data_IF_802698436515
#
_entry.id   IF_802698436515
#
_cell.length_a   1.000
_cell.length_b   1.000
_cell.length_c   1.000
_cell.angle_alpha   90.00
_cell.angle_beta   90.00
_cell.angle_gamma   90.00
#
_symmetry.space_group_name_H-M   'P 1'
#
loop_
_entity.id
_entity.type
_entity.pdbx_description
1 polymer ?
#
# COMPACT_ATOMS: atom_id res chain seq x y z
N UNK A 1 -15.82 5.90 10.72
CA UNK A 1 -14.71 6.42 9.51
C UNK A 1 -14.24 5.30 8.37
N UNK A 2 -14.37 5.10 7.28
CA UNK A 2 -14.85 3.88 6.84
C UNK A 2 -13.82 4.12 5.55
N UNK A 3 -12.60 3.09 5.36
CA UNK A 3 -11.59 2.84 4.32
C UNK A 3 -12.20 1.55 3.43
N UNK A 4 -12.42 1.46 2.25
CA UNK A 4 -13.05 0.39 0.89
C UNK A 4 -11.99 0.18 0.48
N UNK A 5 -11.66 -1.25 0.69
CA UNK A 5 -10.62 -1.93 0.15
C UNK A 5 -11.07 -2.98 -1.33
N UNK A 6 -10.61 -2.19 -2.64
CA UNK A 6 -10.65 -3.02 -3.51
C UNK A 6 -9.31 -3.92 -4.33
N UNK A 7 -9.99 -4.82 -3.74
CA UNK A 7 -8.75 -5.79 -4.49
C UNK A 7 -9.06 -6.53 -5.82
N UNK A 8 -7.88 -6.21 -6.51
CA UNK A 8 -7.54 -6.64 -8.18
C UNK A 8 -6.79 -7.65 -8.60
N UNK A 9 -7.21 -9.16 -9.09
CA UNK A 9 -6.57 -10.02 -9.44
C UNK A 9 -5.99 -11.10 -8.32
N UNK A 10 -5.44 -11.79 -8.98
CA UNK A 10 -4.50 -12.76 -8.28
C UNK A 10 -3.47 -12.21 -6.90
N UNK A 11 -3.21 -11.41 -7.37
CA UNK A 11 -2.49 -10.84 -6.66
C UNK A 11 -2.75 -9.78 -5.28
N UNK A 12 -3.84 -8.69 -5.85
CA UNK A 12 -4.72 -8.22 -4.91
C UNK A 12 -5.32 -8.46 -4.04
N UNK A 13 -6.12 -9.56 -4.36
CA UNK A 13 -6.78 -10.37 -3.39
C UNK A 13 -6.19 -11.34 -2.39
N UNK A 14 -5.16 -12.08 -2.94
CA UNK A 14 -3.74 -12.90 -2.32
C UNK A 14 -3.50 -11.68 -1.40
N UNK A 15 -2.65 -10.59 -1.69
CA UNK A 15 -2.40 -9.35 -0.68
C UNK A 15 -3.57 -9.02 0.48
N UNK A 16 -4.62 -8.91 0.20
CA UNK A 16 -6.12 -8.09 0.43
C UNK A 16 -6.09 -9.32 1.77
N UNK A 17 -6.28 -10.31 1.21
CA UNK A 17 -6.42 -11.45 2.82
C UNK A 17 -5.39 -11.43 3.71
N UNK A 18 -3.86 -11.46 3.03
CA UNK A 18 -2.86 -11.18 4.38
C UNK A 18 -2.70 -10.05 5.06
N UNK A 19 -3.78 -8.60 4.28
CA UNK A 19 -3.33 -7.60 4.86
C UNK A 19 -4.63 -7.52 6.39
N UNK A 20 -5.88 -8.17 5.84
CA UNK A 20 -6.84 -8.15 7.24
C UNK A 20 -6.41 -9.32 7.57
N UNK A 21 -6.00 -10.49 7.81
CA UNK A 21 -5.55 -11.12 8.51
C UNK A 21 -4.65 -10.47 9.59
N UNK A 22 -3.96 -9.77 8.77
CA UNK A 22 -2.39 -8.86 10.08
C UNK A 22 -3.36 -8.27 10.44
N UNK A 23 -3.97 -7.05 10.60
CA UNK A 23 -5.28 -6.25 11.10
C UNK A 23 -5.84 -6.57 12.18
N UNK A 24 -6.42 -7.77 11.61
CA UNK A 24 -6.80 -8.54 12.98
C UNK A 24 -6.19 -8.78 14.29
N UNK A 25 -5.61 -10.00 13.90
CA UNK A 25 -4.18 -10.40 14.66
C UNK A 25 -3.84 -9.16 15.68
N UNK A 26 -3.41 -7.96 14.98
CA UNK A 26 -2.82 -6.82 15.68
C UNK A 26 -3.50 -5.73 16.39
N UNK A 27 -5.07 -6.30 16.13
CA UNK A 27 -6.41 -5.61 16.89
C UNK A 27 -6.78 -6.23 17.88
N UNK A 28 -6.25 -7.59 18.28
CA UNK A 28 -6.52 -8.68 19.47
C UNK A 28 -5.55 -8.10 20.76
N UNK A 29 -4.46 -8.21 20.56
CA UNK A 29 -3.22 -7.37 21.15
C UNK A 29 -3.43 -5.57 21.28
N UNK A 30 -4.30 -5.01 20.93
CA UNK A 30 -4.13 -4.06 21.26
C UNK A 30 -4.92 -3.25 22.45
N UNK A 31 -5.34 -1.71 23.00
CA UNK A 31 -6.79 -1.21 23.21
C UNK A 31 -7.92 -1.11 23.03
N UNK A 32 -8.79 -1.00 23.71
CA UNK A 32 -9.98 -1.67 23.58
C UNK A 32 -10.36 -0.26 22.28
N UNK A 33 -9.82 0.92 22.77
CA UNK A 33 -10.08 2.09 21.82
C UNK A 33 -9.34 2.33 20.08
N UNK A 34 -8.21 1.33 20.17
CA UNK A 34 -7.67 0.94 18.96
C UNK A 34 -8.61 0.28 18.04
N UNK A 35 -8.89 -1.31 18.93
CA UNK A 35 -9.92 -2.21 18.92
C UNK A 35 -10.96 -1.81 17.81
N UNK A 36 -11.63 -0.76 18.56
CA UNK A 36 -13.09 -0.09 18.02
C UNK A 36 -12.73 0.33 17.01
N UNK A 37 -11.82 1.75 16.84
CA UNK A 37 -11.33 2.62 15.61
C UNK A 37 -10.84 1.69 14.31
N UNK A 38 -10.81 0.27 14.78
CA UNK A 38 -10.03 -0.51 13.49
C UNK A 38 -11.29 -1.59 12.93
N UNK A 39 -11.84 -1.30 13.61
CA UNK A 39 -12.91 -2.23 13.48
C UNK A 39 -14.31 -1.21 12.56
N UNK A 40 -14.21 0.24 12.93
CA UNK A 40 -15.00 0.82 12.11
C UNK A 40 -14.25 1.66 10.98
N UNK A 41 -13.00 1.61 11.10
CA UNK A 41 -12.03 1.63 9.63
C UNK A 41 -12.33 0.42 8.84
N UNK A 42 -11.97 -0.43 8.80
CA UNK A 42 -12.22 -1.81 7.92
C UNK A 42 -13.18 -2.40 8.05
N UNK A 43 -13.56 -2.99 9.00
CA UNK A 43 -15.00 -4.02 9.18
C UNK A 43 -16.59 -3.05 9.34
N UNK A 44 -17.20 -4.02 8.87
CA UNK A 44 -18.73 -3.60 9.12
C UNK A 44 -19.08 -4.89 10.00
N UNK A 45 -20.35 -4.58 11.09
CA UNK A 45 -20.70 -6.00 11.60
C UNK A 45 -22.38 -6.27 10.62
N UNK A 46 -22.48 -7.47 10.93
CA UNK A 46 -23.47 -7.72 10.45
C UNK A 46 -24.38 -9.04 11.57
N UNK A 47 -25.56 -8.75 11.94
CA UNK A 47 -26.31 -9.78 12.86
C UNK A 47 -26.57 -11.28 12.04
N UNK A 48 -25.89 -11.86 12.45
CA UNK A 48 -26.17 -13.48 12.15
C UNK A 48 -27.12 -14.06 12.50
N UNK A 49 -27.77 -15.65 12.25
CA UNK A 49 -27.94 -16.46 13.19
C UNK A 49 -27.12 -17.01 14.97
N UNK A 50 -25.65 -17.27 14.42
CA UNK A 50 -24.74 -17.62 15.05
C UNK A 50 -23.85 -16.27 16.20
N UNK A 51 -24.74 -14.84 15.47
CA UNK A 51 -24.03 -13.98 16.44
C UNK A 51 -23.95 -12.65 15.60
N UNK A 52 -22.68 -11.91 16.42
CA UNK A 52 -22.05 -10.66 15.32
C UNK A 52 -21.34 -11.06 14.90
N UNK A 53 -21.00 -10.62 13.60
CA UNK A 53 -19.98 -10.65 12.82
C UNK A 53 -19.45 -9.95 11.67
N UNK A 54 -18.16 -10.10 11.73
CA UNK A 54 -17.12 -8.74 11.36
C UNK A 54 -17.01 -9.42 10.06
N UNK A 55 -17.30 -8.07 8.86
CA UNK A 55 -17.02 -8.46 7.71
C UNK A 55 -15.94 -7.36 7.38
N UNK A 56 -14.95 -7.93 5.95
CA UNK A 56 -14.47 -6.91 5.99
C UNK A 56 -14.77 -5.63 4.88
N UNK A 57 -14.54 -4.35 5.00
CA UNK A 57 -14.86 -3.46 4.28
C UNK A 57 -14.39 -3.77 2.54
N UNK A 58 -14.53 -4.63 1.83
CA UNK A 58 -13.49 -4.62 0.59
C UNK A 58 -14.49 -5.58 -0.47
N UNK A 59 -13.94 -5.04 -1.74
CA UNK A 59 -14.63 -5.61 -2.56
C UNK A 59 -13.71 -6.91 -3.62
N UNK A 60 -14.09 -7.80 -3.70
CA UNK A 60 -12.74 -8.85 -4.75
C UNK A 60 -13.08 -8.92 -5.60
N UNK A 61 -12.20 -8.90 -6.66
CA UNK A 61 -12.21 -8.53 -8.06
C UNK A 61 -11.46 -9.51 -9.16
N UNK A 62 -11.88 -10.91 -9.48
CA UNK A 62 -10.70 -11.22 -10.55
C UNK A 62 -11.80 -11.93 -11.80
N UNK A 63 -10.84 -12.08 -13.28
CA UNK A 63 -11.39 -12.31 -14.25
C UNK A 63 -11.65 -14.10 -13.76
N UNK A 64 -11.05 -14.83 -12.79
CA UNK A 64 -10.62 -15.66 -12.54
C UNK A 64 -10.93 -16.21 -11.07
N UNK A 65 -12.39 -17.56 -10.97
CA UNK A 65 -12.70 -17.24 -9.78
C UNK A 65 -11.96 -18.12 -8.89
N UNK A 66 -10.76 -18.85 -8.72
CA UNK A 66 -10.31 -19.82 -7.84
C UNK A 66 -9.78 -19.17 -6.95
N UNK A 67 -9.04 -17.75 -6.92
CA UNK A 67 -8.71 -16.76 -5.79
C UNK A 67 -9.43 -16.77 -4.78
N UNK A 68 -10.43 -15.86 -5.51
CA UNK A 68 -11.68 -15.34 -4.78
C UNK A 68 -12.19 -16.56 -4.40
N UNK A 69 -12.28 -17.42 -4.53
CA UNK A 69 -12.95 -18.74 -3.82
C UNK A 69 -12.49 -19.18 -2.25
N UNK A 70 -10.90 -19.41 -2.76
CA UNK A 70 -9.74 -19.38 -1.79
C UNK A 70 -9.57 -18.31 -0.57
N UNK A 71 -10.03 -17.02 -1.00
CA UNK A 71 -10.27 -15.72 -0.14
C UNK A 71 -11.38 -16.18 0.88
N UNK A 72 -12.68 -16.53 -0.19
CA UNK A 72 -13.98 -16.23 0.94
C UNK A 72 -13.83 -17.75 1.95
N UNK A 73 -13.04 -18.72 1.80
CA UNK A 73 -13.11 -19.74 2.23
C UNK A 73 -12.35 -20.26 3.15
N UNK A 74 -11.43 -19.31 3.26
CA UNK A 74 -9.94 -19.03 4.07
C UNK A 74 -10.59 -18.65 6.11
N UNK A 75 -11.14 -17.75 5.69
CA UNK A 75 -11.86 -17.53 7.21
C UNK A 75 -13.48 -17.61 7.35
N UNK A 76 -13.83 -18.54 6.80
CA UNK A 76 -15.45 -18.70 7.23
C UNK A 76 -15.28 -19.51 8.80
N UNK A 77 -16.20 -18.92 9.73
CA UNK A 77 -16.75 -19.29 10.59
C UNK A 77 -15.56 -18.76 11.58
N UNK A 78 -14.39 -17.33 11.19
CA UNK A 78 -13.46 -16.74 12.07
C UNK A 78 -13.70 -15.59 12.53
N UNK A 79 -13.24 -14.93 13.48
CA UNK A 79 -13.41 -13.90 13.70
C UNK A 79 -13.87 -12.67 12.86
N UNK A 80 -13.60 -12.91 11.56
CA UNK A 80 -13.97 -11.60 10.39
C UNK A 80 -13.79 -12.39 9.08
N UNK A 81 -14.40 -12.19 8.01
CA UNK A 81 -14.76 -12.56 7.16
C UNK A 81 -15.02 -11.65 5.68
N UNK A 82 -14.48 -12.27 4.68
CA UNK A 82 -15.22 -11.29 3.03
C UNK A 82 -16.80 -11.89 2.99
N UNK A 83 -17.61 -10.71 2.43
CA UNK A 83 -18.49 -10.73 2.29
C UNK A 83 -19.15 -11.33 0.96
N UNK A 84 -19.50 -12.76 0.82
CA UNK A 84 -19.63 -13.66 -0.58
C UNK A 84 -20.17 -12.20 -1.53
N UNK A 85 -21.52 -11.68 -1.40
CA UNK A 85 -22.06 -10.89 -2.00
C UNK A 85 -21.17 -9.48 -2.80
N UNK A 86 -19.53 -9.56 -2.05
CA UNK A 86 -19.20 -8.22 -2.22
C UNK A 86 -18.11 -8.62 -3.43
N UNK A 87 -18.29 -9.93 -4.00
CA UNK A 87 -17.13 -9.77 -5.28
C UNK A 87 -17.73 -10.08 -6.74
N UNK A 88 -16.57 -10.14 -7.53
CA UNK A 88 -16.78 -10.49 -8.95
C UNK A 88 -15.41 -11.51 -9.43
N UNK A 89 -16.62 -12.34 -10.06
CA UNK A 89 -15.57 -13.29 -11.24
C UNK A 89 -16.30 -13.69 -12.09
N UNK A 90 -15.38 -13.92 -12.90
CA UNK A 90 -15.77 -14.47 -14.76
C UNK A 90 -14.98 -15.83 -15.37
N UNK A 91 -15.02 -16.82 -16.46
CA UNK A 91 -14.41 -17.81 -16.00
C UNK A 91 -13.04 -17.48 -17.59
N UNK A 92 -13.33 -15.92 -17.63
CA UNK A 92 -11.91 -15.85 -18.91
C UNK A 92 -11.17 -15.11 -18.14
N UNK A 93 -9.96 -15.52 -17.97
CA UNK A 93 -8.71 -15.01 -17.41
C UNK A 93 -8.72 -13.64 -18.60
N UNK A 94 -7.21 -12.39 -18.46
CA UNK A 94 -7.22 -11.26 -18.80
C UNK A 94 -5.66 -11.45 -19.64
N UNK A 95 -5.09 -12.70 -19.62
CA UNK A 95 -4.03 -13.59 -20.81
C UNK A 95 -2.66 -12.62 -20.27
N UNK A 96 -2.42 -11.93 -19.25
CA UNK A 96 -1.16 -11.14 -18.90
C UNK A 96 -1.11 -10.13 -19.46
N UNK A 97 -2.58 -9.51 -20.62
CA UNK A 97 -2.42 -8.01 -21.28
C UNK A 97 -3.86 -6.99 -20.70
N UNK A 98 -2.55 -5.63 -20.44
CA UNK A 98 -3.30 -4.63 -20.37
C UNK A 98 -4.43 -4.44 -20.82
N UNK A 99 -4.28 -4.48 -21.65
CA UNK A 99 -5.50 -3.57 -23.07
C UNK A 99 -6.59 -4.93 -22.95
N UNK A 100 -6.53 -5.87 -22.96
CA UNK A 100 -7.87 -6.99 -23.21
C UNK A 100 -8.27 -6.45 -22.06
N UNK A 101 -7.64 -6.57 -20.31
CA UNK A 101 -8.51 -6.10 -19.38
C UNK A 101 -8.82 -5.09 -19.15
N UNK A 102 -8.60 -3.91 -19.87
CA UNK A 102 -8.99 -2.68 -19.68
C UNK A 102 -9.91 -2.73 -20.81
N UNK A 103 -9.70 -2.84 -22.29
CA UNK A 103 -10.85 -2.13 -23.87
C UNK A 103 -11.74 -3.27 -23.52
N UNK A 104 -11.31 -4.70 -23.19
CA UNK A 104 -12.55 -5.42 -23.48
C UNK A 104 -13.35 -6.17 -22.16
N UNK A 105 -12.02 -6.37 -21.11
CA UNK A 105 -12.93 -6.52 -19.48
C UNK A 105 -14.02 -5.42 -19.08
N UNK A 106 -12.81 -4.52 -18.89
CA UNK A 106 -13.50 -3.06 -18.24
C UNK A 106 -15.12 -3.12 -18.95
N UNK A 107 -14.97 -2.88 -19.95
CA UNK A 107 -16.09 -2.38 -20.46
C UNK A 107 -17.35 -3.39 -20.87
N UNK A 108 -17.03 -4.75 -20.81
CA UNK A 108 -18.01 -5.90 -20.67
C UNK A 108 -18.44 -5.72 -19.06
N UNK A 109 -17.67 -5.74 -17.98
CA UNK A 109 -18.02 -5.77 -16.89
C UNK A 109 -18.12 -4.63 -16.01
N UNK A 110 -18.17 -3.56 -16.32
CA UNK A 110 -18.40 -2.05 -15.71
C UNK A 110 -19.92 -1.88 -15.39
N UNK A 111 -21.14 -2.20 -15.20
CA UNK A 111 -21.64 -2.08 -14.39
C UNK A 111 -22.10 -3.29 -13.53
N UNK A 112 -22.21 -4.18 -13.61
CA UNK A 112 -21.94 -5.53 -12.88
C UNK A 112 -21.20 -4.68 -11.19
N UNK A 113 -19.81 -4.60 -12.14
CA UNK A 113 -18.37 -4.24 -10.96
C UNK A 113 -19.50 -2.86 -10.29
N UNK A 114 -19.78 -1.70 -11.46
CA UNK A 114 -20.10 -0.52 -10.49
C UNK A 114 -21.77 -0.91 -9.08
N UNK A 115 -22.26 -1.43 -9.93
CA UNK A 115 -23.52 -1.93 -8.86
C UNK A 115 -23.16 -2.80 -7.41
N UNK A 116 -22.01 -3.82 -7.68
CA UNK A 116 -21.57 -4.18 -6.57
C UNK A 116 -20.61 -3.32 -5.68
N UNK A 117 -20.59 -2.51 -5.92
CA UNK A 117 -19.37 -1.21 -5.06
C UNK A 117 -20.09 -0.21 -4.64
N UNK A 118 -21.39 0.01 -5.31
CA UNK A 118 -22.37 0.83 -4.97
C UNK A 118 -23.34 0.29 -3.84
N UNK A 119 -23.57 -1.16 -3.89
CA UNK A 119 -24.15 -1.97 -2.64
C UNK A 119 -23.07 -1.74 -1.48
N UNK A 120 -21.82 -2.02 -1.61
CA UNK A 120 -20.84 -1.96 -0.53
C UNK A 120 -20.83 -0.48 -0.15
N UNK A 121 -20.63 0.66 -0.78
CA UNK A 121 -21.00 1.91 -0.16
C UNK A 121 -22.57 2.00 0.49
N UNK A 122 -23.31 1.42 0.07
CA UNK A 122 -24.62 1.75 0.89
C UNK A 122 -24.67 1.16 2.41
N UNK A 123 -23.70 0.11 2.75
CA UNK A 123 -23.21 -0.93 3.65
C UNK A 123 -22.61 0.07 4.52
N UNK A 124 -22.26 1.50 4.46
CA UNK A 124 -20.82 2.14 5.41
C UNK A 124 -21.60 3.44 5.42
N UNK A 125 -21.52 3.64 6.76
CA UNK A 125 -22.29 4.75 6.74
C UNK A 125 -21.69 6.47 6.62
N UNK A 126 -20.35 6.43 5.99
CA UNK A 126 -19.28 7.29 5.70
C UNK A 126 -18.10 6.88 5.23
N UNK A 127 -17.53 6.98 3.74
CA UNK A 127 -16.81 6.55 3.53
C UNK A 127 -15.56 7.85 3.25
N UNK A 128 -14.48 7.49 3.79
CA UNK A 128 -13.43 8.51 3.36
C UNK A 128 -12.66 8.20 2.45
N UNK A 129 -12.31 6.91 1.99
CA UNK A 129 -11.23 6.79 0.89
C UNK A 129 -11.12 5.31 0.15
N UNK A 130 -10.55 5.17 -0.98
CA UNK A 130 -10.10 3.77 -1.54
C UNK A 130 -9.22 3.80 -1.62
N UNK A 131 -8.99 2.24 -0.96
CA UNK A 131 -7.94 1.54 -1.14
C UNK A 131 -7.69 0.59 -2.11
N UNK A 132 -7.10 0.69 -3.16
CA UNK A 132 -6.78 -0.24 -4.30
C UNK A 132 -5.78 -1.47 -4.85
N UNK A 133 -5.89 -2.49 -4.62
CA UNK A 133 -4.69 -3.65 -4.07
C UNK A 133 -4.46 -4.20 -5.52
N UNK A 134 -3.32 -4.20 -5.94
CA UNK A 134 -3.34 -4.59 -7.27
C UNK A 134 -1.18 -4.64 -7.98
N UNK A 135 -1.33 -5.64 -8.99
CA UNK A 135 -0.13 -5.72 -9.43
C UNK A 135 0.42 -4.73 -10.39
N UNK A 136 1.37 -3.84 -10.85
CA UNK A 136 1.46 -3.58 -12.24
C UNK A 136 1.62 -4.25 -13.23
N UNK A 137 1.80 -5.73 -13.49
CA UNK A 137 2.32 -6.50 -14.73
C UNK A 137 1.06 -6.96 -15.14
N UNK A 138 0.04 -7.86 -14.12
CA UNK A 138 -0.96 -8.66 -14.67
C UNK A 138 -1.32 -8.02 -15.68
N UNK A 139 -2.27 -8.84 -16.00
CA UNK A 139 -3.33 -8.53 -17.20
C UNK A 139 -5.01 -7.96 -16.61
N UNK A 140 -5.46 -8.68 -15.49
CA UNK A 140 -6.83 -8.74 -14.49
C UNK A 140 -6.12 -7.37 -13.59
N UNK A 141 -5.22 -7.81 -12.75
CA UNK A 141 -5.06 -6.64 -11.48
C UNK A 141 -4.48 -5.44 -11.75
N UNK A 142 -4.08 -5.35 -13.51
CA UNK A 142 -3.13 -3.92 -13.81
C UNK A 142 -4.04 -3.35 -14.63
N UNK A 143 -4.60 -4.03 -16.17
CA UNK A 143 -5.41 -3.29 -16.77
C UNK A 143 -7.06 -3.23 -16.59
N UNK A 144 -7.70 -4.32 -15.74
CA UNK A 144 -9.41 -3.79 -15.48
C UNK A 144 -8.99 -3.19 -14.18
N UNK A 145 -7.82 -3.33 -13.62
CA UNK A 145 -7.73 -2.46 -12.04
C UNK A 145 -8.01 -1.09 -12.78
N UNK A 146 -6.83 -0.43 -13.47
CA UNK A 146 -6.95 0.66 -14.27
C UNK A 146 -8.11 1.19 -14.78
N UNK A 147 -9.11 0.28 -15.55
CA UNK A 147 -10.44 0.54 -15.86
C UNK A 147 -11.77 1.20 -14.56
N UNK A 148 -11.29 0.22 -13.96
CA UNK A 148 -12.20 0.29 -12.57
C UNK A 148 -11.78 1.52 -11.26
N UNK A 149 -10.14 1.94 -11.58
CA UNK A 149 -10.06 3.17 -10.84
C UNK A 149 -10.68 4.58 -11.62
N UNK A 150 -10.81 3.96 -13.46
CA UNK A 150 -10.91 5.48 -13.67
C UNK A 150 -12.77 5.75 -13.48
N UNK A 151 -13.50 4.22 -13.50
CA UNK A 151 -14.73 4.25 -13.42
C UNK A 151 -15.28 5.06 -11.70
N UNK A 152 -14.21 4.68 -10.55
CA UNK A 152 -14.43 5.24 -9.62
C UNK A 152 -14.04 6.50 -9.31
N UNK A 153 -12.89 7.36 -10.49
CA UNK A 153 -13.21 8.42 -10.33
C UNK A 153 -14.04 9.42 -10.87
N UNK A 154 -14.89 9.03 -12.08
CA UNK A 154 -15.67 9.43 -12.87
C UNK A 154 -16.79 9.51 -11.96
N UNK A 155 -17.71 8.53 -11.00
CA UNK A 155 -18.41 8.19 -10.54
C UNK A 155 -18.74 8.95 -8.81
N UNK A 156 -17.74 8.81 -8.42
CA UNK A 156 -17.29 9.45 -7.15
C UNK A 156 -16.08 10.15 -6.97
N UNK A 157 -15.59 11.46 -7.54
CA UNK A 157 -14.34 12.20 -7.60
C UNK A 157 -14.07 12.91 -6.35
N UNK A 158 -14.69 12.81 -5.34
CA UNK A 158 -14.61 13.30 -3.96
C UNK A 158 -13.96 12.54 -3.19
N UNK A 159 -13.95 11.40 -3.16
CA UNK A 159 -13.70 10.36 -2.54
C UNK A 159 -11.75 10.34 -2.99
N UNK A 160 -11.06 10.25 -1.73
CA UNK A 160 -9.37 9.67 -1.72
C UNK A 160 -9.38 8.77 -2.53
N UNK A 161 -8.54 8.36 -3.70
CA UNK A 161 -7.88 6.83 -4.22
C UNK A 161 -6.14 6.98 -4.10
N UNK A 162 -5.97 5.99 -2.96
CA UNK A 162 -4.90 5.01 -2.77
C UNK A 162 -4.59 3.81 -3.39
N UNK A 163 -3.35 3.66 -4.47
CA UNK A 163 -3.48 2.60 -5.19
C UNK A 163 -1.74 1.74 -4.40
N UNK A 164 -2.17 1.00 -4.18
CA UNK A 164 -1.09 -0.16 -3.60
C UNK A 164 -0.61 -0.86 -4.93
N UNK A 165 0.13 -1.00 -5.18
CA UNK A 165 0.61 -1.58 -6.56
C UNK A 165 2.22 -2.02 -6.56
N UNK A 166 1.92 -3.32 -6.52
CA UNK A 166 3.13 -4.45 -6.43
C UNK A 166 3.63 -4.67 -8.01
N UNK A 167 5.03 -4.39 -7.89
CA UNK A 167 5.75 -4.24 -8.87
C UNK A 167 6.42 -5.58 -9.52
N UNK A 168 6.44 -6.11 -10.78
CA UNK A 168 6.89 -7.55 -10.59
C UNK A 168 8.47 -7.54 -10.39
N UNK A 169 8.73 -8.63 -10.82
CA UNK A 169 10.34 -9.12 -10.10
C UNK A 169 10.39 -8.71 -11.44
N UNK A 170 11.92 -7.55 -11.43
CA UNK A 170 13.05 -7.41 -12.37
C UNK A 170 13.21 -8.32 -13.41
N UNK A 171 13.57 -9.64 -13.08
CA UNK A 171 14.29 -10.22 -13.59
C UNK A 171 12.27 -11.52 -13.81
N UNK A 172 11.31 -11.06 -14.03
CA UNK A 172 10.35 -11.76 -14.25
C UNK A 172 10.06 -12.63 -15.58
N UNK A 173 9.05 -13.92 -15.19
CA UNK A 173 8.59 -14.89 -16.38
C UNK A 173 7.73 -13.77 -17.09
N UNK A 174 7.37 -13.04 -17.28
CA UNK A 174 6.39 -12.64 -17.74
C UNK A 174 7.24 -11.28 -19.19
N UNK A 175 6.68 -11.94 -20.19
CA UNK A 175 7.70 -11.09 -21.31
C UNK A 175 6.75 -9.57 -21.56
N UNK A 176 5.74 -9.81 -21.29
CA UNK A 176 4.80 -8.17 -21.47
C UNK A 176 4.35 -7.40 -20.20
N UNK A 177 5.07 -7.38 -19.06
CA UNK A 177 5.48 -7.06 -17.91
C UNK A 177 5.91 -5.96 -17.84
N UNK A 178 6.73 -5.08 -18.75
CA UNK A 178 7.73 -3.59 -18.73
C UNK A 178 6.42 -2.97 -19.67
N UNK A 179 5.81 -3.47 -20.26
CA UNK A 179 4.52 -2.82 -21.48
C UNK A 179 3.56 -2.73 -20.07
N UNK A 180 2.69 -3.64 -19.78
CA UNK A 180 1.93 -3.43 -18.50
C UNK A 180 2.14 -2.39 -17.50
N UNK A 181 3.15 -2.44 -17.38
CA UNK A 181 3.64 -1.28 -15.96
C UNK A 181 3.26 -0.02 -16.19
N UNK A 182 4.17 -0.09 -17.57
CA UNK A 182 4.26 1.26 -18.20
C UNK A 182 2.84 2.24 -18.13
N UNK A 183 2.09 1.22 -19.33
CA UNK A 183 0.34 1.42 -18.95
C UNK A 183 -0.69 1.85 -17.86
N UNK A 184 -0.27 0.96 -16.86
CA UNK A 184 -0.84 0.73 -15.45
C UNK A 184 -0.38 2.03 -14.72
N UNK A 185 0.84 2.56 -14.71
CA UNK A 185 1.06 3.54 -13.96
C UNK A 185 1.05 5.03 -14.50
N UNK A 186 0.87 4.95 -16.40
CA UNK A 186 0.31 6.00 -16.26
C UNK A 186 -1.36 6.48 -16.02
N UNK A 187 -2.16 5.53 -16.39
CA UNK A 187 -3.56 5.47 -16.37
C UNK A 187 -3.67 5.89 -14.98
N UNK A 188 -3.01 5.30 -13.89
CA UNK A 188 -2.78 5.43 -12.33
C UNK A 188 -2.79 7.03 -12.01
N UNK A 189 -1.65 7.53 -12.77
CA UNK A 189 -1.20 8.71 -12.33
C UNK A 189 -2.48 10.10 -12.42
N UNK A 190 -3.37 9.67 -13.78
CA UNK A 190 -4.30 10.25 -13.89
C UNK A 190 -5.70 10.61 -12.98
N UNK A 191 -5.88 9.56 -12.61
CA UNK A 191 -6.90 9.30 -12.18
C UNK A 191 -7.22 8.57 -10.44
N UNK A 192 -5.90 8.91 -9.95
CA UNK A 192 -5.38 8.49 -8.22
C UNK A 192 -4.84 9.32 -7.66
N UNK A 193 -5.29 9.72 -6.42
CA UNK A 193 -4.24 10.87 -5.56
C UNK A 193 -3.06 10.16 -5.09
N UNK A 194 -2.92 8.98 -4.93
CA UNK A 194 -1.86 8.82 -4.16
C UNK A 194 -1.09 6.94 -5.19
N UNK A 195 0.31 6.61 -5.06
CA UNK A 195 0.38 4.92 -5.33
C UNK A 195 1.10 4.68 -4.31
N UNK A 196 1.08 3.67 -3.65
CA UNK A 196 2.02 3.17 -2.49
C UNK A 196 2.94 1.97 -3.56
N UNK A 197 4.04 2.21 -3.74
CA UNK A 197 4.83 1.02 -4.68
C UNK A 197 5.69 0.21 -3.78
N UNK A 198 5.47 -1.25 -4.21
CA UNK A 198 5.63 -2.26 -2.97
C UNK A 198 6.45 -2.78 -4.46
N UNK A 199 7.92 -3.53 -4.30
CA UNK A 199 8.71 -3.63 -5.14
C UNK A 199 9.15 -5.46 -4.77
N UNK A 200 8.83 -6.14 -5.62
CA UNK A 200 8.73 -7.55 -4.84
C UNK A 200 10.08 -8.31 -5.02
N UNK A 201 11.60 -7.53 -5.66
CA UNK A 201 12.57 -7.85 -5.09
C UNK A 201 13.09 -7.55 -4.33
N UNK A 202 12.51 -6.47 -3.16
CA UNK A 202 13.07 -6.26 -2.13
C UNK A 202 11.94 -6.58 -1.13
N UNK A 203 11.56 -7.08 -1.41
CA UNK A 203 10.27 -7.97 -0.13
C UNK A 203 11.22 -9.43 -0.58
N UNK A 204 11.15 -9.87 -1.32
CA UNK A 204 11.94 -11.50 -1.74
C UNK A 204 13.37 -10.84 -0.52
N UNK A 205 14.08 -10.35 -0.70
CA UNK A 205 15.19 -10.15 -0.21
C UNK A 205 15.14 -9.94 1.36
N UNK A 206 14.10 -9.05 2.56
CA UNK A 206 13.60 -8.98 3.56
C UNK A 206 13.57 -10.26 3.63
N UNK A 207 12.66 -11.31 3.40
CA UNK A 207 11.94 -12.69 3.41
C UNK A 207 13.84 -13.46 3.66
N UNK A 208 14.47 -13.62 2.62
CA UNK A 208 16.15 -13.97 2.24
C UNK A 208 16.78 -13.32 3.60
N UNK A 209 16.97 -12.49 3.72
CA UNK A 209 18.57 -12.18 4.60
C UNK A 209 17.56 -11.79 6.27
N UNK A 210 16.86 -11.20 5.90
CA UNK A 210 16.37 -10.89 7.57
C UNK A 210 15.31 -12.18 8.10
N UNK A 211 14.62 -12.61 7.29
CA UNK A 211 13.65 -13.76 8.08
C UNK A 211 14.42 -14.80 7.80
N UNK A 212 15.12 -15.20 7.35
CA UNK A 212 16.16 -16.51 6.64
C UNK A 212 15.31 -17.53 6.39
N UNK A 213 14.35 -16.96 5.41
CA UNK A 213 13.35 -17.72 4.16
C UNK A 213 14.17 -17.90 3.12
N UNK A 214 14.81 -18.95 2.86
CA UNK A 214 15.86 -19.35 1.76
C UNK A 214 14.98 -19.25 0.02
N UNK A 215 13.95 -19.37 0.18
CA UNK A 215 12.94 -19.54 -1.08
C UNK A 215 11.39 -19.00 -0.52
N UNK A 216 11.00 -17.86 0.13
CA UNK A 216 9.97 -17.23 0.30
C UNK A 216 9.25 -17.58 -0.71
N UNK A 217 7.96 -18.26 -0.23
CA UNK A 217 6.57 -18.32 -1.09
C UNK A 217 5.46 -16.75 -1.23
N UNK A 218 4.94 -16.71 -1.96
CA UNK A 218 3.65 -15.84 -2.16
C UNK A 218 3.41 -15.44 -1.13
N UNK A 219 2.86 -16.07 -0.25
CA UNK A 219 1.96 -16.15 1.01
C UNK A 219 2.92 -15.53 1.79
N UNK A 220 4.05 -15.76 2.08
CA UNK A 220 5.31 -15.16 3.21
C UNK A 220 5.51 -13.66 2.83
N UNK A 221 5.99 -13.39 1.16
CA UNK A 221 5.76 -11.90 1.19
C UNK A 221 4.79 -11.46 0.90
N UNK A 222 3.82 -11.81 0.98
CA UNK A 222 2.36 -10.87 1.31
C UNK A 222 2.17 -10.78 2.83
N UNK A 223 2.82 -11.63 3.57
CA UNK A 223 2.64 -11.27 5.18
C UNK A 223 3.34 -10.19 5.90
N UNK A 224 4.93 -9.85 4.80
CA UNK A 224 5.80 -9.05 5.03
C UNK A 224 5.14 -7.70 3.86
N UNK A 225 4.54 -7.38 3.09
CA UNK A 225 3.84 -6.65 2.40
C UNK A 225 2.44 -5.93 3.55
N UNK A 226 1.74 -6.67 4.01
CA UNK A 226 0.28 -6.59 5.05
C UNK A 226 1.28 -6.09 6.13
N UNK A 227 2.35 -6.37 6.92
CA UNK A 227 2.93 -5.72 8.01
C UNK A 227 3.51 -4.31 7.54
N UNK A 228 3.80 -3.93 6.46
CA UNK A 228 4.56 -2.97 5.82
C UNK A 228 3.27 -2.16 6.04
N UNK A 229 2.32 -2.56 5.42
CA UNK A 229 1.14 -1.48 4.96
C UNK A 229 0.49 -1.10 6.94
N UNK A 230 -0.07 -2.35 6.97
CA UNK A 230 -0.33 -2.28 8.08
C UNK A 230 0.14 -1.09 9.20
N UNK A 231 1.23 -1.19 9.39
CA UNK A 231 2.18 -0.41 10.42
C UNK A 231 2.18 0.87 9.64
N UNK A 232 1.68 1.43 8.80
CA UNK A 232 0.83 2.99 8.66
C UNK A 232 -0.61 2.69 8.81
N UNK A 233 -1.89 2.00 8.25
CA UNK A 233 -2.67 1.88 8.18
C UNK A 233 -3.46 2.16 9.88
N UNK A 234 -3.01 0.90 10.11
CA UNK A 234 -3.28 0.76 11.56
C UNK A 234 -3.34 1.70 12.79
N UNK A 235 -4.80 2.10 13.43
CA UNK A 235 -4.89 3.38 14.45
C UNK A 235 -3.73 3.86 15.44
N UNK A 236 -2.95 5.20 14.89
CA UNK A 236 -2.04 6.03 16.19
C UNK A 236 -3.58 6.63 17.24
N UNK A 237 -3.23 6.15 18.02
CA UNK A 237 -3.63 6.54 19.42
C UNK A 237 -2.95 7.55 20.54
N UNK A 238 -3.30 9.03 20.17
CA UNK A 238 -2.02 9.72 21.08
C UNK A 238 -2.31 9.18 22.71
N UNK A 239 -1.62 9.85 23.42
CA UNK A 239 -1.89 9.76 24.77
C UNK A 239 -2.98 10.24 25.55
N UNK A 240 -3.26 9.31 26.29
CA UNK A 240 -4.18 9.66 27.45
C UNK A 240 -3.62 11.16 28.58
N UNK A 241 -4.43 12.59 28.49
CA UNK A 241 -3.70 13.34 29.66
C UNK A 241 -3.68 13.03 30.71
N UNK A 242 -3.26 12.51 31.37
CA UNK A 242 -3.02 12.53 33.24
C UNK A 242 -3.43 14.11 33.37
N UNK A 243 -4.45 14.10 34.34
CA UNK A 243 -5.44 14.83 35.19
C UNK A 243 -4.36 15.03 36.06
N UNK A 244 -4.13 16.89 36.68
CA UNK A 244 -3.36 16.91 37.52
C UNK A 244 -3.34 16.62 39.06
N UNK A 245 -4.78 16.20 39.05
CA UNK A 245 -4.98 14.72 39.93
C UNK A 245 -4.16 13.06 40.09
N UNK A 246 -3.41 13.06 38.65
CA UNK A 246 -2.64 11.46 38.80
C UNK A 246 -3.41 10.58 38.28
N UNK A 247 -4.89 10.63 37.50
CA UNK A 247 -6.05 9.81 37.23
C UNK A 247 -5.87 10.21 35.64
N UNK A 248 -5.51 8.57 35.09
CA UNK A 248 -5.58 8.52 33.70
C UNK A 248 -7.08 8.77 33.32
N UNK A 249 -6.57 9.98 32.36
CA UNK A 249 -8.30 10.45 31.27
C UNK A 249 -8.44 9.05 30.55
N UNK A 250 -8.84 8.66 30.07
CA UNK A 250 -9.04 7.75 29.19
C UNK A 250 -9.15 8.00 27.46
N UNK A 251 -8.86 8.11 26.71
CA UNK A 251 -8.48 8.33 25.44
C UNK A 251 -10.29 7.85 25.09
N UNK A 252 -10.82 8.66 24.71
CA UNK A 252 -12.38 8.64 24.28
C UNK A 252 -12.27 8.11 22.71
N UNK A 253 -13.05 7.46 22.61
CA UNK A 253 -13.31 6.48 21.07
C UNK A 253 -13.28 7.61 19.91
N UNK A 254 -14.33 9.08 20.64
CA UNK A 254 -14.44 9.78 19.69
C UNK A 254 -12.95 10.91 19.12
N UNK A 255 -12.46 10.84 20.09
CA UNK A 255 -11.17 11.55 19.81
C UNK A 255 -9.88 10.78 18.93
N UNK A 256 -9.93 9.25 19.24
CA UNK A 256 -8.83 8.92 18.75
C UNK A 256 -9.38 8.61 16.98
N UNK A 257 -10.44 8.31 16.67
CA UNK A 257 -11.51 8.73 15.19
C UNK A 257 -10.90 10.31 14.45
N UNK A 258 -10.76 11.03 15.15
CA UNK A 258 -10.63 12.33 14.76
C UNK A 258 -9.28 12.63 14.60
N UNK A 259 -8.31 11.87 15.34
CA UNK A 259 -6.90 12.09 15.28
C UNK A 259 -6.52 11.04 14.16
N UNK A 260 -6.88 10.08 13.67
CA UNK A 260 -6.79 8.88 12.96
C UNK A 260 -7.19 9.35 11.62
N UNK A 261 -8.31 10.21 11.77
CA UNK A 261 -8.66 10.72 10.07
C UNK A 261 -7.99 12.04 9.78
N UNK A 262 -7.26 12.81 10.88
CA UNK A 262 -6.24 13.78 10.72
C UNK A 262 -5.15 13.18 9.69
N UNK A 263 -4.52 11.68 10.26
CA UNK A 263 -3.20 11.14 10.34
C UNK A 263 -3.69 10.91 9.20
N UNK A 264 -4.85 10.06 8.24
CA UNK A 264 -4.55 10.16 7.58
C UNK A 264 -4.93 11.37 5.98
N UNK A 265 -5.32 12.21 6.27
CA UNK A 265 -5.36 13.11 5.22
C UNK A 265 -3.94 14.03 5.26
N UNK A 266 -3.18 13.68 6.57
CA UNK A 266 -2.13 14.69 6.52
C UNK A 266 -0.89 13.67 5.87
N UNK A 267 -1.43 12.42 4.96
CA UNK A 267 -0.39 11.56 4.34
C UNK A 267 -1.10 12.59 2.72
N UNK A 268 -1.97 12.92 2.32
CA UNK A 268 -2.36 13.67 1.79
C UNK A 268 -2.02 14.56 1.35
N UNK A 269 -2.27 15.26 2.35
CA UNK A 269 -1.69 17.34 2.44
C UNK A 269 -0.73 17.43 2.91
N UNK A 270 0.64 16.55 3.39
CA UNK A 270 2.04 16.74 2.91
C UNK A 270 2.86 15.89 2.40
N UNK A 271 1.99 14.79 1.97
CA UNK A 271 3.21 13.96 0.85
C UNK A 271 2.99 14.05 -0.61
N UNK A 272 1.58 14.40 -0.50
CA UNK A 272 0.96 13.82 -2.08
C UNK A 272 0.34 15.71 -2.73
N UNK A 273 0.79 16.97 -1.81
CA UNK A 273 0.58 18.04 -2.40
C UNK A 273 0.39 18.63 -3.91
N UNK A 274 1.59 18.13 -4.53
CA UNK A 274 2.07 18.35 -6.05
C UNK A 274 1.57 16.79 -6.83
N UNK A 275 0.50 17.28 -7.92
CA UNK A 275 -0.32 16.32 -8.48
C UNK A 275 1.41 15.39 -9.63
N UNK A 276 2.36 15.91 -9.55
CA UNK A 276 3.56 14.94 -10.31
C UNK A 276 4.09 14.36 -9.83
N UNK A 277 3.90 14.46 -8.33
CA UNK A 277 4.58 13.05 -7.07
C UNK A 277 3.84 12.64 -6.33
N UNK A 278 3.24 11.58 -7.21
CA UNK A 278 1.99 10.52 -6.15
C UNK A 278 2.53 8.82 -5.62
N UNK A 279 3.89 8.73 -6.07
CA UNK A 279 4.71 7.75 -5.55
C UNK A 279 4.84 7.72 -4.28
N UNK A 280 4.77 6.70 -3.23
CA UNK A 280 4.88 6.79 -1.84
C UNK A 280 5.57 5.22 -1.11
N UNK A 281 6.14 5.17 -0.97
CA UNK A 281 7.24 3.98 -0.28
C UNK A 281 6.99 4.10 1.29
N UNK A 282 7.05 2.68 1.65
CA UNK A 282 6.65 2.61 2.94
C UNK A 282 7.96 1.76 3.33
N UNK A 283 8.28 2.08 4.52
CA UNK A 283 9.71 1.27 5.46
C UNK A 283 9.27 1.16 6.47
N UNK A 284 10.03 0.05 7.63
CA UNK A 284 9.53 0.11 8.55
C UNK A 284 11.13 -0.86 9.62
N UNK A 285 11.29 -0.71 10.44
CA UNK A 285 12.15 -1.24 11.23
C UNK A 285 11.54 -1.59 12.84
N UNK A 286 11.82 -2.87 13.40
CA UNK A 286 12.48 -3.25 12.99
C UNK A 286 11.91 -4.71 12.49
N UNK A 287 12.42 -5.60 11.27
CA UNK A 287 12.25 -6.45 10.66
C UNK A 287 12.88 -7.90 11.08
N UNK A 288 12.37 -8.70 11.69
CA UNK A 288 13.11 -10.29 12.49
C UNK A 288 11.80 -11.05 12.25
N UNK A 289 12.08 -12.27 12.41
CA UNK A 289 11.44 -13.61 12.92
C UNK A 289 10.75 -13.36 14.47
N UNK A 290 9.87 -14.10 14.79
CA UNK A 290 8.96 -13.68 15.78
C UNK A 290 10.01 -14.60 16.96
N UNK A 291 10.90 -15.69 16.83
CA UNK A 291 12.00 -16.49 17.54
C UNK A 291 12.83 -15.53 18.11
N UNK A 292 13.17 -14.46 17.66
CA UNK A 292 14.21 -13.22 17.99
C UNK A 292 13.42 -12.23 18.50
N UNK A 293 12.52 -11.71 18.11
CA UNK A 293 11.96 -10.65 18.88
C UNK A 293 12.08 -10.22 20.46
N UNK A 294 11.57 -11.94 21.17
CA UNK A 294 12.07 -11.91 22.35
C UNK A 294 13.33 -11.34 23.29
N UNK A 295 14.34 -11.47 22.39
CA UNK A 295 15.42 -10.93 22.25
C UNK A 295 16.18 -10.12 22.11
N UNK A 296 14.94 -8.83 21.72
CA UNK A 296 15.35 -7.56 20.88
C UNK A 296 15.73 -6.64 22.40
N UNK A 297 16.79 -5.84 21.82
CA UNK A 297 17.24 -4.66 23.09
C UNK A 297 17.39 -3.57 22.58
N UNK A 298 16.25 -3.13 21.01
CA UNK A 298 16.77 -1.50 20.58
C UNK A 298 16.71 -0.82 21.39
N UNK A 299 17.29 0.18 20.53
CA UNK A 299 17.47 2.22 21.44
C UNK A 299 16.62 2.78 20.00
N UNK A 300 15.81 3.66 20.76
CA UNK A 300 14.81 4.31 19.82
C UNK A 300 15.87 5.26 19.05
N UNK A 301 17.24 5.84 19.32
CA UNK A 301 18.12 6.24 18.36
C UNK A 301 18.58 5.70 17.58
N UNK A 302 18.88 4.21 17.89
CA UNK A 302 19.12 3.33 17.22
C UNK A 302 18.51 2.99 15.86
N UNK A 303 16.89 2.57 15.92
CA UNK A 303 16.04 2.43 15.01
C UNK A 303 15.78 3.58 14.32
N UNK A 304 15.72 4.82 14.63
CA UNK A 304 15.65 6.07 13.97
C UNK A 304 16.63 6.62 12.87
N UNK A 305 18.09 5.84 13.23
CA UNK A 305 19.33 6.16 12.89
C UNK A 305 19.33 4.98 11.55
N UNK A 306 18.84 4.14 11.68
CA UNK A 306 18.30 3.06 10.89
C UNK A 306 17.49 3.16 9.15
N UNK A 307 16.35 3.82 10.05
CA UNK A 307 14.91 4.12 8.77
C UNK A 307 15.68 5.18 8.43
N UNK A 308 16.65 6.15 9.35
CA UNK A 308 17.40 7.47 8.61
C UNK A 308 18.16 6.91 7.58
N UNK A 309 19.04 5.74 7.79
CA UNK A 309 20.16 5.64 6.64
C UNK A 309 18.89 4.67 5.58
N UNK A 310 18.19 3.70 5.97
CA UNK A 310 17.50 3.28 4.55
C UNK A 310 17.03 4.04 3.81
N UNK A 311 16.03 5.45 4.28
CA UNK A 311 15.96 6.53 3.29
C UNK A 311 16.94 7.16 2.34
N UNK A 312 17.87 7.41 3.34
CA UNK A 312 18.97 7.80 1.74
C UNK A 312 19.64 7.23 1.42
N UNK A 313 19.66 5.73 1.83
CA UNK A 313 20.30 5.13 0.97
C UNK A 313 19.70 4.11 -0.24
N UNK A 314 18.16 4.12 0.11
CA UNK A 314 17.40 3.71 -1.07
C UNK A 314 17.50 2.21 -0.93
N UNK A 315 17.35 1.76 0.32
CA UNK A 315 17.92 0.48 0.74
C UNK A 315 16.95 -0.33 1.96
N UNK A 316 16.44 -1.25 1.83
CA UNK A 316 15.85 -1.76 2.97
C UNK A 316 16.47 -2.42 3.88
N UNK A 317 16.14 -2.55 5.14
CA UNK A 317 17.08 -2.77 6.50
C UNK A 317 17.65 -4.09 6.43
N UNK A 318 17.63 -5.30 5.28
CA UNK A 318 18.29 -5.73 4.63
C UNK A 318 20.21 -5.55 4.31
N UNK A 319 19.94 -4.57 3.84
CA UNK A 319 21.24 -3.79 2.95
C UNK A 319 21.70 -2.45 3.33
N UNK A 320 21.24 -2.29 4.11
CA UNK A 320 21.84 -0.49 5.11
C UNK A 320 23.17 -0.28 4.37
N UNK A 321 22.99 0.57 3.40
CA UNK A 321 24.55 1.47 2.84
C UNK A 321 24.88 2.25 4.16
N UNK A 322 25.78 2.35 4.79
CA UNK A 322 26.24 2.68 6.03
C UNK A 322 27.22 3.69 5.48
N UNK A 323 27.69 4.03 4.49
CA UNK A 323 29.01 4.58 3.98
C UNK A 323 28.33 5.93 2.88
N UNK A 324 26.63 6.10 2.95
CA UNK A 324 26.17 6.21 2.42
C UNK A 324 26.24 7.82 2.77
N UNK A 325 26.35 9.04 2.55
CA UNK A 325 26.47 10.33 2.80
C UNK A 325 25.06 10.76 2.38
N UNK A 326 24.65 11.80 3.59
CA UNK A 326 23.36 12.69 3.58
C UNK A 326 23.58 13.31 1.90
N UNK A 327 25.03 14.04 1.51
CA UNK A 327 24.86 14.97 0.79
C UNK A 327 24.73 13.74 -1.09
N UNK A 328 25.14 12.73 -0.39
CA UNK A 328 25.04 11.52 -1.90
C UNK A 328 23.77 10.87 -2.21
N UNK A 329 22.72 10.98 -1.00
CA UNK A 329 21.47 10.69 -0.69
C UNK A 329 20.74 11.23 -1.49
N UNK A 330 19.61 9.80 -1.39
CA UNK A 330 18.23 10.12 -2.27
C UNK A 330 17.36 11.48 -1.27
N UNK A 331 16.78 12.32 -2.05
CA UNK A 331 15.95 13.39 -1.50
C UNK A 331 14.54 12.84 -1.10
N UNK A 332 13.51 13.66 -0.55
CA UNK A 332 12.26 13.30 -0.46
C UNK A 332 11.54 15.30 -0.23
N UNK A 333 10.40 14.57 -0.65
CA UNK A 333 9.15 15.56 -0.55
C UNK A 333 9.12 16.37 0.76
N UNK A 334 8.68 14.73 1.13
CA UNK A 334 8.00 14.95 2.85
C UNK A 334 8.21 13.46 3.24
N UNK A 335 7.96 13.35 4.39
CA UNK A 335 7.94 12.13 5.24
C UNK A 335 7.53 12.41 6.76
N UNK A 336 6.32 11.21 6.67
CA UNK A 336 5.73 10.66 7.62
C UNK A 336 6.20 9.56 9.13
N UNK A 337 6.83 9.59 10.03
CA UNK A 337 6.96 8.80 10.55
C UNK A 337 5.97 8.31 11.80
N UNK A 338 6.05 6.89 12.39
CA UNK A 338 4.62 6.59 13.11
C UNK A 338 5.79 5.60 14.49
N UNK A 339 6.38 6.30 15.43
CA UNK A 339 6.93 5.56 16.54
C UNK A 339 5.63 4.49 17.09
N UNK A 340 5.87 3.75 17.39
CA UNK A 340 5.03 2.60 18.44
C UNK A 340 5.68 1.83 19.02
N UNK A 341 5.42 1.85 20.28
CA UNK A 341 6.19 0.97 21.63
C UNK A 341 6.65 1.97 22.90
N UNK A 342 7.32 0.99 24.02
CA UNK A 342 7.78 1.24 25.07
C UNK A 342 8.20 2.36 25.24
N UNK A 343 7.93 3.97 25.74
CA UNK A 343 8.63 4.54 26.10
C UNK A 343 8.54 6.02 24.85
N UNK A 344 7.73 5.81 23.67
CA UNK A 344 8.06 6.66 22.85
C UNK A 344 7.65 8.15 22.86
N UNK A 345 7.18 8.31 23.77
CA UNK A 345 6.32 9.21 23.83
C UNK A 345 7.53 10.37 24.47
N UNK A 346 8.34 10.20 25.37
CA UNK A 346 9.83 10.66 25.90
C UNK A 346 10.81 11.03 24.66
N UNK A 347 10.81 9.91 23.67
CA UNK A 347 11.84 10.78 22.08
C UNK A 347 11.79 12.05 21.65
N UNK A 348 12.52 12.32 21.28
CA UNK A 348 12.65 13.86 20.54
C UNK A 348 13.10 13.11 19.08
N UNK A 349 12.50 12.78 18.64
CA UNK A 349 13.01 12.85 17.21
C UNK A 349 13.22 13.44 16.22
N UNK A 350 14.64 13.53 15.81
CA UNK A 350 15.49 15.15 15.32
C UNK A 350 15.74 14.44 13.90
N UNK A 351 16.13 13.72 13.66
CA UNK A 351 17.33 13.05 12.20
C UNK A 351 16.44 13.69 11.20
N UNK A 352 15.18 13.53 11.05
CA UNK A 352 14.41 14.00 10.04
C UNK A 352 14.08 15.34 10.00
N UNK A 353 15.03 16.37 10.55
CA UNK A 353 14.70 18.02 11.07
C UNK A 353 15.92 18.29 9.90
N UNK A 354 16.78 17.49 9.38
CA UNK A 354 17.91 17.84 8.68
C UNK A 354 17.51 18.47 7.24
N UNK A 355 17.67 19.41 6.99
CA UNK A 355 17.06 20.28 5.69
C UNK A 355 17.48 19.04 4.48
N UNK A 356 19.18 18.76 4.39
CA UNK A 356 19.53 18.56 3.07
C UNK A 356 18.48 17.17 2.58
N UNK A 357 18.11 16.75 3.46
CA UNK A 357 17.28 15.12 3.29
C UNK A 357 16.02 15.89 1.86
N UNK A 358 15.64 17.13 1.98
CA UNK A 358 14.47 17.49 1.27
C UNK A 358 14.76 18.54 0.29
N UNK A 359 13.89 18.13 -0.75
CA UNK A 359 14.16 19.48 -2.24
C UNK A 359 13.61 20.24 -1.65
N UNK A 360 14.94 21.32 -2.08
CA UNK A 360 15.32 22.53 -1.96
C UNK A 360 15.20 23.11 -0.48
N UNK A 361 15.87 21.97 0.51
CA UNK A 361 15.72 22.19 2.19
C UNK A 361 14.76 22.70 2.79
N UNK A 362 13.40 22.73 1.78
CA UNK A 362 12.28 22.49 2.56
C UNK A 362 11.93 21.45 4.03
N UNK A 363 12.33 21.18 5.25
CA UNK A 363 12.09 20.45 5.94
C UNK A 363 10.40 20.45 5.86
N UNK A 364 10.21 19.16 5.61
CA UNK A 364 8.33 18.61 5.42
C UNK A 364 8.54 17.75 6.08
N UNK A 365 8.20 17.21 7.46
CA UNK A 365 8.20 15.79 8.43
C UNK A 365 7.04 15.94 9.64
N UNK A 366 6.27 14.97 9.78
CA UNK A 366 5.23 15.06 10.79
C UNK A 366 5.77 13.66 11.48
N UNK A 367 5.66 13.19 12.86
CA UNK A 367 5.63 12.39 13.51
C UNK A 367 4.48 11.76 14.83
N UNK A 368 4.14 10.75 14.69
CA UNK A 368 3.02 10.42 15.21
C UNK A 368 3.52 9.05 16.27
N UNK A 369 3.33 9.49 17.45
CA UNK A 369 3.59 8.76 18.91
C UNK A 369 2.32 7.83 19.03
N UNK A 370 2.78 6.01 19.14
CA UNK A 370 1.82 5.80 19.83
C UNK A 370 2.39 4.06 21.18
N UNK A 371 2.04 4.46 22.19
CA UNK A 371 2.74 3.22 23.10
C UNK A 371 2.57 2.15 22.94
N UNK A 372 1.58 1.48 21.66
CA UNK A 372 1.38 0.44 20.82
C UNK A 372 2.34 -0.44 20.96
N UNK A 373 2.34 -1.42 21.15
CA UNK A 373 3.54 -2.38 20.56
C UNK A 373 2.88 -3.24 19.96
N UNK A 374 3.54 -3.05 18.52
CA UNK A 374 3.39 -3.12 17.10
C UNK A 374 4.09 -4.57 16.79
N UNK A 375 3.40 -5.68 15.77
CA UNK A 375 3.88 -6.96 15.46
C UNK A 375 4.69 -7.60 16.35
N UNK A 376 4.50 -7.49 17.95
CA UNK A 376 5.27 -7.85 18.78
C UNK A 376 6.68 -7.28 19.31
N UNK A 377 6.78 -6.19 18.83
CA UNK A 377 8.05 -5.52 18.43
C UNK A 377 7.68 -4.81 20.16
N UNK A 378 8.77 -4.67 21.05
CA UNK A 378 8.43 -3.64 22.20
C UNK A 378 8.57 -2.31 21.72
N UNK A 379 9.65 -2.29 20.48
CA UNK A 379 9.56 -0.24 19.77
C UNK A 379 9.64 -0.95 17.84
N UNK A 380 9.00 0.16 17.51
CA UNK A 380 8.93 0.01 15.90
C UNK A 380 8.71 1.56 15.21
N UNK A 381 9.38 1.61 14.19
CA UNK A 381 9.80 2.81 13.72
C UNK A 381 9.07 2.44 12.17
N UNK A 382 7.71 2.99 11.80
CA UNK A 382 7.69 2.86 10.47
C UNK A 382 7.65 4.19 9.50
N UNK A 383 7.84 4.51 8.51
CA UNK A 383 7.82 5.50 7.67
C UNK A 383 6.81 5.32 6.59
N UNK A 384 6.41 6.81 6.35
CA UNK A 384 5.75 6.62 5.08
C UNK A 384 6.32 8.24 4.07
N UNK A 385 6.91 7.71 2.51
CA UNK A 385 7.92 9.21 2.45
C UNK A 385 7.49 9.02 1.30
N UNK A 386 7.54 10.06 0.33
CA UNK A 386 7.74 10.82 -0.92
C UNK A 386 8.76 11.11 -1.35
N UNK A 387 9.23 10.59 -2.18
CA UNK A 387 11.07 10.37 -2.70
C UNK A 387 11.70 9.64 -3.47
N UNK A 388 12.53 10.26 -3.94
CA UNK A 388 13.40 9.16 -5.52
C UNK A 388 13.35 7.80 -5.85
N UNK A 389 13.33 7.30 -4.47
CA UNK A 389 13.18 5.81 -4.29
C UNK A 389 12.34 5.19 -5.91
N UNK A 390 11.76 5.08 -5.78
CA UNK A 390 11.10 4.99 -7.27
C UNK A 390 11.78 4.95 -8.67
N UNK A 391 12.55 5.77 -8.16
CA UNK A 391 14.09 5.89 -9.95
C UNK A 391 14.28 4.97 -10.41
N UNK A 392 15.13 4.38 -9.61
CA UNK A 392 15.66 2.91 -9.75
C UNK A 392 14.88 1.91 -10.65
N UNK A 393 14.01 1.28 -10.17
CA UNK A 393 12.97 0.43 -10.41
C UNK A 393 12.09 0.86 -11.33
N UNK A 394 11.52 2.41 -11.58
CA UNK A 394 11.02 2.44 -12.73
C UNK A 394 11.68 2.92 -13.60
N UNK A 395 12.65 3.43 -13.93
CA UNK A 395 14.00 3.30 -15.04
C UNK A 395 14.43 1.94 -15.54
N UNK A 396 14.46 1.05 -14.89
CA UNK A 396 14.82 -0.40 -15.13
C UNK A 396 13.33 -0.81 -16.30
N UNK A 397 12.40 -0.79 -15.69
CA UNK A 397 10.84 -0.78 -16.56
C UNK A 397 10.88 0.01 -17.67
N UNK A 398 11.08 1.22 -17.49
CA UNK A 398 10.96 1.94 -18.56
C UNK A 398 12.32 1.67 -20.25
N UNK A 399 13.37 1.48 -19.68
CA UNK A 399 14.54 1.22 -20.23
C UNK A 399 13.82 0.18 -21.26
N UNK A 400 13.79 -1.25 -20.51
CA UNK A 400 13.10 -2.55 -21.08
C UNK A 400 11.85 -1.94 -21.88
N UNK A 401 10.75 -0.97 -21.36
CA UNK A 401 10.01 -0.83 -22.29
C UNK A 401 10.11 -0.30 -23.68
N UNK A 402 11.04 0.55 -23.85
CA UNK A 402 11.72 1.06 -24.88
C UNK A 402 12.27 0.37 -25.71
N UNK A 403 13.35 -0.53 -25.25
CA UNK A 403 13.61 -1.75 -25.86
C UNK A 403 12.76 -2.93 -26.65
N UNK A 404 11.94 -2.91 -26.01
CA UNK A 404 10.36 -3.83 -26.59
C UNK A 404 9.74 -2.89 -27.53
N UNK A 405 9.90 -1.73 -27.42
CA UNK A 405 8.99 -0.85 -28.37
C UNK A 405 9.85 -0.54 -29.69
N UNK A 406 10.96 -0.15 -29.61
CA UNK A 406 12.10 -0.19 -30.73
C UNK A 406 11.55 -1.61 -31.58
N UNK A 407 12.18 -2.74 -31.20
CA UNK A 407 12.38 -3.95 -31.71
C UNK A 407 10.88 -4.10 -32.03
N UNK A 408 9.90 -2.98 -32.16
CA UNK A 408 7.93 -3.82 -32.40
C UNK A 408 7.83 -4.96 -31.54
N UNK A 409 8.66 -5.22 -30.42
CA UNK A 409 8.10 -6.56 -30.38
C UNK A 409 6.71 -6.65 -28.92
N UNK A 410 5.84 -7.82 -29.82
CA UNK A 410 4.11 -7.84 -29.37
C UNK A 410 3.72 -6.80 -29.25
N UNK A 411 3.88 -5.48 -30.12
CA UNK A 411 3.12 -4.53 -29.91
C UNK A 411 1.98 -5.01 -30.24
N UNK A 412 1.57 -5.91 -31.53
CA UNK A 412 0.22 -6.56 -31.95
C UNK A 412 -0.60 -6.85 -31.40
N UNK A 413 -0.27 -7.76 -30.12
CA UNK A 413 -1.23 -8.04 -28.84
C UNK A 413 -1.96 -7.22 -28.61
N UNK A 414 -1.07 -5.88 -28.10
CA UNK A 414 -2.18 -4.53 -27.83
C UNK A 414 -2.95 -3.50 -28.81
N UNK A 415 -2.39 -3.86 -29.85
CA UNK A 415 -3.27 -3.47 -31.03
C UNK A 415 -4.37 -3.81 -31.56
N UNK A 416 -4.85 -5.03 -30.95
CA UNK A 416 -5.64 -6.36 -31.33
C UNK A 416 -6.79 -5.56 -30.33
N UNK A 417 -6.32 -5.29 -29.27
CA UNK A 417 -7.49 -5.01 -28.17
C UNK A 417 -7.40 -3.13 -28.02
N UNK A 418 -7.05 -2.76 -29.09
CA UNK A 418 -7.76 -1.40 -29.24
C UNK A 418 -6.39 -0.30 -28.77
N UNK A 419 -5.58 -1.10 -28.44
CA UNK A 419 -4.26 0.38 -27.71
C UNK A 419 -3.52 0.72 -29.50
N UNK A 420 -3.20 1.91 -29.95
CA UNK A 420 -2.58 2.25 -30.88
C UNK A 420 -1.11 2.18 -30.54
N UNK A 421 -0.16 2.34 -31.65
CA UNK A 421 1.93 2.42 -31.59
C UNK A 421 1.02 3.94 -30.66
N UNK A 422 0.51 4.59 -31.30
CA UNK A 422 0.47 6.63 -30.99
C UNK A 422 0.06 6.59 -29.57
N UNK A 423 -1.11 6.16 -28.94
CA UNK A 423 -1.29 5.86 -27.72
C UNK A 423 0.17 5.45 -26.89
N UNK A 424 0.12 4.03 -27.20
CA UNK A 424 1.81 3.21 -26.63
C UNK A 424 2.69 4.25 -26.43
N UNK A 425 3.05 5.05 -27.59
CA UNK A 425 4.06 5.95 -27.74
C UNK A 425 3.78 7.05 -26.38
N UNK A 426 3.13 7.34 -26.48
CA UNK A 426 2.25 8.76 -25.73
C UNK A 426 2.26 8.25 -23.76
N UNK A 427 1.71 7.00 -24.25
CA UNK A 427 2.16 6.52 -22.14
C UNK A 427 3.75 6.46 -22.01
N UNK A 428 4.47 6.11 -23.34
CA UNK A 428 6.18 6.14 -22.95
C UNK A 428 6.69 7.30 -22.43
N UNK A 429 6.08 8.14 -22.76
CA UNK A 429 6.53 9.53 -22.62
C UNK A 429 5.86 10.62 -21.44
N UNK A 430 4.73 10.08 -20.88
CA UNK A 430 3.88 10.35 -19.67
C UNK A 430 4.66 9.19 -18.50
N UNK A 431 5.29 8.02 -19.04
CA UNK A 431 6.24 7.50 -17.54
C UNK A 431 7.58 8.00 -17.86
N UNK A 432 7.87 8.50 -18.33
CA UNK A 432 9.65 9.12 -18.77
C UNK A 432 9.46 10.64 -18.06
N UNK A 433 8.29 11.45 -18.37
CA UNK A 433 7.93 12.52 -17.75
C UNK A 433 7.98 12.78 -16.24
N UNK A 434 7.27 11.35 -15.71
CA UNK A 434 7.24 11.17 -14.17
C UNK A 434 8.54 10.71 -13.98
N UNK A 435 9.44 10.25 -14.48
CA UNK A 435 10.26 9.45 -13.71
C UNK A 435 11.31 11.02 -14.05
N UNK A 436 11.44 11.86 -14.92
CA UNK A 436 12.17 13.06 -15.10
C UNK A 436 11.93 14.58 -13.70
N UNK A 437 10.30 13.51 -13.52
CA UNK A 437 9.99 14.73 -12.56
C UNK A 437 10.60 14.50 -11.21
N UNK A 438 10.74 12.97 -10.96
CA UNK A 438 11.55 12.22 -9.54
C UNK A 438 13.16 12.22 -9.54
N UNK A 439 13.49 12.10 -10.66
CA UNK A 439 14.95 12.25 -10.92
C UNK A 439 15.37 14.00 -10.39
N UNK A 440 14.60 14.92 -10.56
CA UNK A 440 15.07 16.26 -10.47
C UNK A 440 14.78 17.20 -9.04
N UNK A 441 14.00 16.00 -8.06
CA UNK A 441 13.65 15.93 -6.88
C UNK A 441 15.14 16.27 -5.96
#
# INVERSE_FOLDING_TARGET
MSIVCVQLGQCGNQLGNSFYDFLINECQNSSPAAQATLLDTFFYQKEEKSGVKNYAKSLLIDMEPKVVQSCLNSHQNDVWEFDPTNCFTQQEGSGNNWAYGYNVHGLKCRDKILQTFQKLLEQIDFCEGIFLLQSLAGGTGSGLGSFILEMINDEYPELNKMNVCVAPHLTGEVILQSYNCVLTITSLYQNTDGIILVENDKIEEICNKLLNLKRPSLNEMNRVIAHQLSSVLFPVLPESQKNSSGQQQQVNYFSSLQNNFRYFNDIYDLLLTDPRYKILSIRNVPQMPDASKSFQNDQWSALEKRIFQMQISNSMESNINWSKKIDSGIRSLGNILIGRGIDVQKQKFEMFAEPLIYKNQRVNYRYYKDSHQFNNNEKSISMISNSQFCVEPLQTISNRAHQMYREKAYLYQYEKYGISQEEFFQSLAIFDQILFNYQSI
#
